data_IF_584150347855
#
_entry.id   IF_584150347855
#
_cell.length_a   1.000
_cell.length_b   1.000
_cell.length_c   1.000
_cell.angle_alpha   90.00
_cell.angle_beta   90.00
_cell.angle_gamma   90.00
#
_symmetry.space_group_name_H-M   'P 1'
#
loop_
_entity.id
_entity.type
_entity.pdbx_description
1 polymer ?
#
# COMPACT_ATOMS: atom_id res chain seq x y z
N UNK A 1 -14.40 3.26 11.96
CA UNK A 1 -12.95 2.52 11.69
C UNK A 1 -12.26 2.92 10.73
N UNK A 2 -11.14 2.37 10.99
CA UNK A 2 -10.06 2.37 10.83
C UNK A 2 -9.11 1.42 10.01
N UNK A 3 -9.06 1.40 8.50
CA UNK A 3 -8.49 0.47 7.88
C UNK A 3 -7.17 0.71 6.79
N UNK A 4 -5.89 0.15 6.84
CA UNK A 4 -5.17 -0.23 6.20
C UNK A 4 -5.32 -1.16 4.96
N UNK A 5 -5.25 0.10 3.58
CA UNK A 5 -5.59 -0.81 1.75
C UNK A 5 -3.85 -0.64 1.34
N UNK A 6 -3.32 -1.69 1.26
CA UNK A 6 -1.91 -2.67 0.86
C UNK A 6 -1.92 -2.61 -0.41
N UNK A 7 -1.45 -1.78 -1.44
CA UNK A 7 -1.05 -2.14 -2.75
C UNK A 7 0.73 -2.91 -3.24
N UNK A 8 0.29 -3.86 -3.30
CA UNK A 8 0.91 -5.07 -3.55
C UNK A 8 1.48 -5.46 -4.68
N UNK A 9 3.08 -5.10 -5.51
CA UNK A 9 3.12 -5.78 -6.73
C UNK A 9 5.20 -4.63 -7.16
N UNK A 10 5.23 -4.97 -7.96
CA UNK A 10 6.53 -4.59 -8.61
C UNK A 10 6.80 -3.31 -9.49
N UNK A 11 6.79 -2.42 -8.77
CA UNK A 11 6.70 -0.63 -9.11
C UNK A 11 7.91 -0.93 -10.78
N UNK A 12 9.04 -1.47 -10.06
CA UNK A 12 9.60 -1.22 -11.78
C UNK A 12 9.57 -1.89 -12.79
N UNK A 13 8.91 -2.99 -12.37
CA UNK A 13 8.02 -3.55 -13.72
C UNK A 13 7.00 -3.09 -14.46
N UNK A 14 6.39 -2.32 -13.35
CA UNK A 14 5.12 -1.83 -13.97
C UNK A 14 5.62 -0.53 -14.67
N UNK A 15 6.31 -0.09 -14.16
CA UNK A 15 7.05 1.26 -15.31
C UNK A 15 7.53 1.03 -16.57
N UNK A 16 7.94 -0.42 -16.53
CA UNK A 16 8.45 -0.87 -18.06
C UNK A 16 7.78 -1.72 -18.70
N UNK A 17 6.36 -2.05 -18.30
CA UNK A 17 5.85 -2.98 -18.98
C UNK A 17 4.46 -2.43 -19.26
N UNK A 18 4.03 -1.85 -18.71
CA UNK A 18 2.61 -0.98 -19.18
C UNK A 18 3.41 0.76 -20.21
N UNK A 19 2.13 0.42 -20.82
CA UNK A 19 2.57 1.68 -21.52
C UNK A 19 2.27 2.83 -21.01
N UNK A 20 2.86 4.16 -21.81
CA UNK A 20 2.62 5.88 -20.75
C UNK A 20 0.99 5.96 -20.45
N UNK A 21 0.41 5.39 -21.69
CA UNK A 21 -0.90 6.32 -21.38
C UNK A 21 -2.08 5.05 -20.26
N UNK A 22 -1.32 4.16 -20.00
CA UNK A 22 -1.40 3.29 -18.98
C UNK A 22 -1.10 4.07 -17.76
N UNK A 23 -0.37 4.07 -17.61
CA UNK A 23 0.72 5.13 -16.24
C UNK A 23 -0.01 6.31 -16.35
N UNK A 24 -0.16 6.93 -16.87
CA UNK A 24 -1.04 8.38 -16.87
C UNK A 24 -2.33 7.94 -16.39
N UNK A 25 -3.05 6.95 -16.76
CA UNK A 25 -4.62 6.76 -16.39
C UNK A 25 -4.30 6.27 -15.19
N UNK A 26 -3.32 5.74 -14.42
CA UNK A 26 -3.47 5.22 -13.28
C UNK A 26 -3.03 6.53 -11.99
N UNK A 27 -1.54 7.16 -12.67
CA UNK A 27 -1.77 8.23 -11.88
C UNK A 27 -3.01 9.38 -11.49
N UNK A 28 -3.50 9.16 -12.64
CA UNK A 28 -4.83 10.19 -12.75
C UNK A 28 -6.09 10.09 -11.70
N UNK A 29 -6.00 8.28 -11.80
CA UNK A 29 -6.78 7.55 -11.37
C UNK A 29 -6.53 7.77 -9.80
N UNK A 30 -5.16 7.76 -9.06
CA UNK A 30 -4.88 8.05 -7.82
C UNK A 30 -4.87 9.41 -7.24
N UNK A 31 -4.87 10.53 -8.11
CA UNK A 31 -5.08 11.27 -7.47
C UNK A 31 -6.47 11.64 -7.42
N UNK A 32 -7.17 11.45 -8.31
CA UNK A 32 -8.94 11.52 -7.94
C UNK A 32 -9.63 10.59 -7.00
N UNK A 33 -8.97 9.67 -6.48
CA UNK A 33 -8.99 9.06 -5.61
C UNK A 33 -8.78 9.38 -4.12
N UNK A 34 -7.86 10.21 -3.94
CA UNK A 34 -7.15 11.07 -3.05
C UNK A 34 -7.92 12.17 -2.65
N UNK A 35 -8.58 12.37 -3.57
CA UNK A 35 -9.41 14.08 -3.45
C UNK A 35 -10.37 13.87 -3.30
N UNK A 36 -11.33 12.12 -4.05
CA UNK A 36 -12.53 11.91 -3.41
C UNK A 36 -12.98 11.16 -1.74
N UNK A 37 -11.58 10.93 -1.60
CA UNK A 37 -11.53 10.16 0.25
C UNK A 37 -11.49 11.72 1.15
N UNK A 38 -10.37 12.51 0.16
CA UNK A 38 -10.22 13.58 1.09
C UNK A 38 -12.05 14.45 1.06
N UNK A 39 -12.54 14.75 0.33
CA UNK A 39 -13.41 15.57 0.52
C UNK A 39 -14.92 14.93 1.32
N UNK A 40 -14.86 13.16 1.09
CA UNK A 40 -15.72 12.48 2.01
C UNK A 40 -15.00 12.52 3.73
N UNK A 41 -14.15 13.15 3.65
CA UNK A 41 -13.85 12.48 5.13
C UNK A 41 -13.01 11.76 5.45
N UNK A 42 -12.45 10.56 4.37
CA UNK A 42 -12.76 9.07 4.71
C UNK A 42 -11.01 9.54 5.01
N UNK A 43 -10.26 9.81 4.24
CA UNK A 43 -8.58 9.96 4.01
C UNK A 43 -7.87 10.35 5.33
N UNK A 44 -7.43 9.66 6.08
CA UNK A 44 -5.98 9.77 6.78
C UNK A 44 -5.26 9.97 6.62
N UNK A 45 -4.34 9.19 5.84
CA UNK A 45 -3.48 9.47 4.94
C UNK A 45 -3.06 8.25 4.41
N UNK A 46 -2.06 8.53 2.93
CA UNK A 46 -1.58 7.88 2.17
C UNK A 46 -0.33 8.11 1.51
N UNK A 47 0.77 6.65 1.63
CA UNK A 47 1.98 6.89 0.63
C UNK A 47 2.26 6.17 -0.26
N UNK A 48 3.21 6.66 -0.93
CA UNK A 48 3.90 5.69 -2.45
C UNK A 48 5.08 5.48 -1.53
N UNK A 49 5.55 3.93 -1.96
CA UNK A 49 7.04 3.84 -1.68
C UNK A 49 8.06 3.79 -2.39
N UNK A 50 9.47 3.89 -2.11
CA UNK A 50 10.64 3.33 -3.16
C UNK A 50 10.56 2.37 -3.72
N UNK A 51 10.86 1.66 -5.02
CA UNK A 51 10.82 0.72 -5.24
C UNK A 51 11.91 -0.23 -4.48
N UNK A 52 11.28 -1.67 -4.47
CA UNK A 52 11.58 -2.48 -2.91
C UNK A 52 13.19 -2.75 -3.12
N UNK A 53 13.59 -2.65 -4.50
CA UNK A 53 15.22 -2.98 -4.69
C UNK A 53 15.94 -1.65 -3.55
N UNK A 54 15.11 -0.44 -3.21
CA UNK A 54 16.26 0.41 -2.74
C UNK A 54 16.02 0.01 -1.17
N UNK A 55 15.20 -0.59 -0.99
CA UNK A 55 15.17 -1.49 0.63
C UNK A 55 16.30 -1.68 1.29
N UNK A 56 16.58 -1.45 2.70
CA UNK A 56 17.06 -2.51 3.50
C UNK A 56 16.63 -3.09 4.53
N UNK A 57 17.13 -4.56 4.54
CA UNK A 57 16.43 -5.60 5.85
C UNK A 57 17.15 -5.36 6.82
N UNK A 58 16.70 -5.26 8.26
CA UNK A 58 17.72 -5.11 9.43
C UNK A 58 16.93 -6.45 10.44
N UNK A 59 17.93 -7.24 10.65
CA UNK A 59 17.12 -8.75 11.34
C UNK A 59 17.98 -8.83 12.67
N UNK A 60 17.84 -9.34 13.65
CA UNK A 60 18.36 -9.55 14.81
C UNK A 60 18.77 -11.15 14.67
N UNK A 61 20.20 -11.22 14.84
CA UNK A 61 20.73 -12.69 14.57
C UNK A 61 21.62 -13.11 16.11
N UNK A 62 21.46 -13.73 16.44
CA UNK A 62 22.60 -14.13 17.51
C UNK A 62 22.85 -13.09 18.56
N UNK A 63 21.75 -12.20 19.23
CA UNK A 63 21.86 -10.74 19.33
C UNK A 63 22.63 -9.62 18.74
N UNK A 64 22.94 -9.88 17.74
CA UNK A 64 23.66 -8.70 16.96
C UNK A 64 22.68 -8.06 15.84
N UNK A 65 22.42 -6.78 15.40
CA UNK A 65 21.90 -6.64 14.12
C UNK A 65 22.94 -6.44 12.93
N UNK A 66 21.63 -6.79 12.24
CA UNK A 66 22.15 -7.52 10.49
C UNK A 66 21.81 -6.48 9.27
N UNK A 67 22.16 -5.96 8.85
CA UNK A 67 21.33 -4.98 7.45
C UNK A 67 21.77 -5.61 6.63
N UNK A 68 21.01 -5.90 5.24
CA UNK A 68 21.25 -6.29 4.15
C UNK A 68 20.48 -5.49 3.39
N UNK A 69 20.72 -5.49 2.15
CA UNK A 69 20.45 -4.49 1.35
C UNK A 69 18.70 -5.59 0.81
N UNK A 70 17.94 -4.29 0.00
CA UNK A 70 17.19 -5.53 -0.65
C UNK A 70 15.48 -5.25 0.74
N UNK A 71 14.72 -5.98 0.43
CA UNK A 71 13.11 -6.33 0.99
C UNK A 71 13.54 -7.38 1.61
N UNK A 72 12.84 -7.88 2.53
CA UNK A 72 12.70 -9.32 3.26
C UNK A 72 12.18 -10.21 2.40
N UNK A 73 13.21 -11.12 2.65
CA UNK A 73 13.12 -12.17 1.85
C UNK A 73 11.73 -13.02 1.75
N UNK A 74 11.20 -13.66 0.56
CA UNK A 74 9.99 -14.65 0.50
C UNK A 74 8.55 -13.94 0.81
N UNK A 75 8.78 -13.07 0.49
CA UNK A 75 7.07 -12.13 0.56
C UNK A 75 6.57 -12.13 -1.01
N UNK A 76 7.40 -12.04 -2.19
CA UNK A 76 6.47 -12.53 -3.35
C UNK A 76 6.25 -11.39 -4.08
N UNK A 77 5.76 -10.39 -3.30
CA UNK A 77 5.81 -8.98 -3.73
C UNK A 77 6.08 -7.82 -2.56
N UNK A 78 6.11 -6.72 -2.58
CA UNK A 78 6.43 -5.84 -2.48
C UNK A 78 4.93 -5.10 -2.45
N UNK A 79 5.29 -4.49 -1.22
CA UNK A 79 4.46 -3.07 -0.56
C UNK A 79 4.95 -1.89 -1.39
N UNK A 80 4.25 -1.57 -2.22
CA UNK A 80 4.32 -0.39 -3.23
C UNK A 80 3.52 0.93 -2.91
N UNK A 81 2.96 1.04 -1.79
CA UNK A 81 1.96 2.14 -1.10
C UNK A 81 0.60 2.00 -0.50
N UNK A 82 0.47 2.53 -0.21
CA UNK A 82 -0.89 2.09 1.27
C UNK A 82 -1.60 3.40 1.68
N UNK A 83 -2.73 3.33 1.49
CA UNK A 83 -3.57 4.41 2.12
C UNK A 83 -4.25 3.44 3.61
N UNK A 84 -4.44 4.74 4.51
CA UNK A 84 -5.26 4.82 5.84
C UNK A 84 -6.60 5.60 5.80
N UNK A 85 -7.34 4.32 5.85
CA UNK A 85 -8.99 5.29 5.69
C UNK A 85 -9.89 4.99 7.22
N UNK A 86 -10.37 6.22 7.18
CA UNK A 86 -11.85 5.88 8.66
C UNK A 86 -13.02 5.86 7.94
N UNK A 87 -13.71 4.80 7.51
CA UNK A 87 -15.05 4.45 7.13
C UNK A 87 -16.12 4.08 8.15
N UNK A 88 -17.34 4.14 7.38
CA UNK A 88 -17.98 3.71 8.37
C UNK A 88 -18.34 1.50 8.52
N UNK A 89 -17.58 1.16 7.76
CA UNK A 89 -17.49 -0.24 7.55
C UNK A 89 -16.81 -0.68 7.42
N UNK A 90 -16.31 -2.14 7.00
CA UNK A 90 -15.26 -3.15 6.78
C UNK A 90 -15.41 -2.94 4.83
N UNK A 91 -17.13 -2.89 4.82
CA UNK A 91 -17.52 -2.92 3.27
C UNK A 91 -16.65 -2.08 2.65
N UNK A 92 -17.19 -0.98 3.02
CA UNK A 92 -16.72 0.58 2.46
C UNK A 92 -15.29 1.01 2.22
N UNK A 93 -14.14 -0.16 2.97
CA UNK A 93 -12.56 -0.18 2.79
C UNK A 93 -12.44 -1.32 1.73
N UNK A 94 -13.59 -2.20 1.40
CA UNK A 94 -13.13 -3.21 0.23
C UNK A 94 -13.61 -2.65 -0.61
N UNK A 95 -14.65 -1.62 -0.58
CA UNK A 95 -14.89 -1.41 -2.07
C UNK A 95 -14.06 -0.30 -2.65
N UNK A 96 -13.56 0.44 -1.80
CA UNK A 96 -11.85 1.85 -1.89
C UNK A 96 -11.37 0.37 -2.67
N UNK A 97 -10.84 -0.54 -1.73
CA UNK A 97 -9.41 -1.63 -2.77
C UNK A 97 -9.99 -2.05 -3.89
N UNK A 98 -11.17 -2.28 -4.26
CA UNK A 98 -11.94 -2.72 -5.11
C UNK A 98 -11.12 -1.85 -6.76
N UNK A 99 -11.55 -0.41 -6.31
CA UNK A 99 -11.08 0.37 -7.64
C UNK A 99 -9.32 0.51 -7.41
N UNK A 100 -9.13 0.26 -6.44
CA UNK A 100 -7.18 0.19 -6.46
C UNK A 100 -6.85 -1.21 -7.33
N UNK A 101 -7.32 -2.19 -7.22
CA UNK A 101 -7.06 -3.46 -7.51
C UNK A 101 -6.85 -3.43 -9.02
N UNK A 102 -7.49 -2.66 -9.34
CA UNK A 102 -7.62 -2.59 -11.31
C UNK A 102 -5.61 -2.44 -11.81
N UNK A 103 -5.53 -1.73 -11.02
CA UNK A 103 -4.16 -1.11 -11.52
C UNK A 103 -2.98 -1.76 -10.55
N UNK A 104 -3.56 -2.28 -9.69
CA UNK A 104 -2.43 -2.98 -8.85
C UNK A 104 -2.45 -4.66 -8.80
N UNK A 105 -3.25 -5.46 -8.92
CA UNK A 105 -3.67 -6.54 -8.98
C UNK A 105 -3.71 -7.65 -7.59
N UNK A 106 -3.08 -7.02 -6.53
CA UNK A 106 -3.30 -7.76 -5.27
C UNK A 106 -3.49 -6.10 -4.17
N UNK A 107 -4.29 -6.14 -3.48
CA UNK A 107 -4.43 -5.45 -2.40
C UNK A 107 -4.98 -6.18 -1.28
N UNK A 108 -4.60 -5.42 0.20
CA UNK A 108 -4.77 -6.14 1.16
C UNK A 108 -5.51 -5.33 2.16
N UNK A 109 -6.93 -5.58 2.97
CA UNK A 109 -7.33 -4.48 3.43
C UNK A 109 -7.12 -5.14 5.01
N UNK A 110 -6.68 -4.00 5.56
CA UNK A 110 -6.10 -4.81 7.06
C UNK A 110 -6.93 -3.55 7.95
N UNK A 111 -7.31 -3.96 9.32
CA UNK A 111 -8.21 -3.13 10.24
C UNK A 111 -6.84 -2.39 11.40
N UNK A 112 -6.99 -1.53 11.28
CA UNK A 112 -6.07 -0.52 12.42
C UNK A 112 -6.87 -0.30 13.55
N UNK A 113 -6.60 -0.93 14.60
CA UNK A 113 -7.31 -0.84 15.66
C UNK A 113 -6.83 0.77 16.22
N UNK A 114 -7.62 1.26 17.43
CA UNK A 114 -7.09 2.41 18.09
C UNK A 114 -6.19 2.11 19.49
N UNK A 115 -6.44 1.29 19.72
CA UNK A 115 -5.13 0.65 20.50
C UNK A 115 -4.67 -0.72 20.43
N UNK A 116 -3.59 -0.87 21.05
CA UNK A 116 -3.23 -2.47 21.28
C UNK A 116 -4.00 -3.36 22.13
N UNK A 117 -4.31 -4.45 21.78
CA UNK A 117 -4.73 -5.38 22.56
C UNK A 117 -4.28 -5.05 24.07
N UNK A 118 -5.22 -5.07 25.31
CA UNK A 118 -4.88 -5.94 26.53
C UNK A 118 -4.18 -7.10 26.91
N UNK A 119 -3.44 -7.11 27.28
CA UNK A 119 -2.88 -8.44 28.10
C UNK A 119 -2.50 -8.08 29.78
#
# INVERSE_FOLDING_TARGET
MKYMIMMFGDAGTMMQTRSPEWIKEMIAFMQQLDKDLRASGELVFDLGLADGSTAKTVRLESGATVTTDGQVAGLGASLIGYWVVDVESEERAIEIAEQIVAYAGVVEVRQVPDAPPEI
#
